data_IF_878770072493
#
_entry.id   IF_878770072493
#
_cell.length_a   1.000
_cell.length_b   1.000
_cell.length_c   1.000
_cell.angle_alpha   90.00
_cell.angle_beta   90.00
_cell.angle_gamma   90.00
#
_symmetry.space_group_name_H-M   'P 1'
#
loop_
_entity.id
_entity.type
_entity.pdbx_description
1 polymer ?
#
# COMPACT_ATOMS: atom_id res chain seq x y z
N UNK A 1 -8.16 -5.12 9.72
CA UNK A 1 -8.00 -5.84 10.65
C UNK A 1 -7.11 -7.10 10.22
N UNK A 2 -6.34 -8.13 10.80
CA UNK A 2 -5.58 -8.50 10.60
C UNK A 2 -5.87 -10.07 10.71
N UNK A 3 -6.45 -11.12 9.73
CA UNK A 3 -6.83 -12.12 10.07
C UNK A 3 -6.10 -13.63 9.78
N UNK A 4 -5.21 -13.29 10.02
CA UNK A 4 -3.72 -14.12 10.08
C UNK A 4 -2.71 -13.54 10.82
N UNK A 5 -2.80 -14.89 11.98
CA UNK A 5 -2.07 -14.55 13.02
C UNK A 5 -0.51 -14.91 12.54
N UNK A 6 0.03 -15.50 11.73
CA UNK A 6 1.75 -15.52 11.03
C UNK A 6 2.13 -14.14 10.14
N UNK A 7 0.71 -13.65 9.85
CA UNK A 7 1.19 -12.40 9.21
C UNK A 7 1.61 -11.21 9.59
N UNK A 8 0.79 -11.02 10.87
CA UNK A 8 0.35 -10.29 11.99
C UNK A 8 1.13 -10.40 12.94
N UNK A 9 2.22 -10.70 12.54
CA UNK A 9 3.25 -11.17 14.01
C UNK A 9 4.38 -9.41 13.85
N UNK A 10 4.08 -9.35 14.99
CA UNK A 10 5.27 -7.82 15.27
C UNK A 10 4.30 -6.52 14.65
N UNK A 11 2.78 -6.47 14.51
CA UNK A 11 2.15 -5.31 14.57
C UNK A 11 1.77 -5.08 15.95
N UNK A 12 2.54 -3.15 15.60
CA UNK A 12 2.57 -2.73 17.11
C UNK A 12 0.94 -2.01 17.01
N UNK A 13 0.65 -1.38 15.79
CA UNK A 13 -0.30 -0.74 15.91
C UNK A 13 -1.37 -0.54 14.95
N UNK A 14 -2.59 -0.64 14.04
CA UNK A 14 -3.21 -0.72 13.29
C UNK A 14 -3.84 0.57 13.38
N UNK A 15 -4.05 1.33 12.60
CA UNK A 15 -5.19 2.42 12.42
C UNK A 15 -5.48 2.53 11.20
N UNK A 16 -7.14 3.35 11.19
CA UNK A 16 -8.26 3.66 9.78
C UNK A 16 -7.10 4.66 8.82
N UNK A 17 -6.87 4.06 7.65
CA UNK A 17 -6.30 4.92 6.78
C UNK A 17 -6.57 5.29 5.23
N UNK A 18 -6.83 6.06 4.68
CA UNK A 18 -7.07 6.57 3.34
C UNK A 18 -6.01 6.45 2.51
N UNK A 19 -6.45 6.26 0.86
CA UNK A 19 -5.92 6.63 0.62
C UNK A 19 -5.65 6.98 -1.12
N UNK A 20 -5.54 7.41 -1.85
CA UNK A 20 -5.82 8.22 -3.29
C UNK A 20 -5.72 6.75 -4.24
N UNK A 21 -6.49 6.47 -4.97
CA UNK A 21 -6.23 5.38 -5.72
C UNK A 21 -7.97 4.74 -6.14
N UNK A 22 -7.60 3.96 -7.19
CA UNK A 22 -8.93 3.19 -7.34
C UNK A 22 -8.90 1.83 -6.82
N UNK A 23 -9.85 1.22 -6.76
CA UNK A 23 -9.87 -0.54 -6.31
C UNK A 23 -10.62 -1.02 -7.54
N UNK A 24 -10.06 -2.49 -7.94
CA UNK A 24 -10.52 -3.59 -9.34
C UNK A 24 -10.49 -4.54 -8.04
N UNK A 25 -11.55 -5.42 -8.51
CA UNK A 25 -11.98 -6.69 -8.24
C UNK A 25 -11.53 -7.42 -8.76
N UNK A 26 -10.58 -8.18 -8.69
CA UNK A 26 -9.66 -9.55 -9.24
C UNK A 26 -10.74 -10.83 -9.80
N UNK A 27 -10.42 -11.38 -11.22
CA UNK A 27 -11.27 -12.06 -11.16
C UNK A 27 -11.49 -13.34 -10.39
N UNK A 28 -10.16 -13.89 -9.49
CA UNK A 28 -10.14 -14.37 -8.53
C UNK A 28 -10.74 -14.46 -7.37
N UNK A 29 -11.31 -12.82 -7.35
CA UNK A 29 -11.67 -12.49 -6.11
C UNK A 29 -11.35 -11.40 -5.47
N UNK A 30 -10.19 -11.24 -5.74
CA UNK A 30 -9.06 -10.57 -4.60
C UNK A 30 -9.07 -8.73 -5.07
N UNK A 31 -8.78 -7.85 -4.01
CA UNK A 31 -8.80 -6.22 -4.73
C UNK A 31 -7.72 -6.53 -4.93
N UNK A 32 -7.41 -5.43 -5.64
CA UNK A 32 -6.24 -4.60 -6.35
C UNK A 32 -6.42 -3.31 -6.58
N UNK A 33 -5.53 -2.51 -6.00
CA UNK A 33 -5.09 -1.00 -5.82
C UNK A 33 -4.60 -0.42 -6.90
N UNK A 34 -4.87 0.70 -7.68
CA UNK A 34 -4.22 1.41 -8.51
C UNK A 34 -3.88 2.55 -8.17
N UNK A 35 -2.95 3.59 -7.67
CA UNK A 35 -2.03 4.95 -7.13
C UNK A 35 -1.63 5.83 -8.49
N UNK A 36 -1.88 7.16 -8.18
CA UNK A 36 -1.61 8.07 -9.46
C UNK A 36 0.10 7.28 -9.08
N UNK A 37 0.05 7.72 -10.52
CA UNK A 37 1.80 8.14 -10.60
C UNK A 37 2.50 8.89 -9.92
N UNK A 38 1.90 10.04 -9.97
CA UNK A 38 2.51 11.21 -9.11
C UNK A 38 2.37 11.37 -7.29
N UNK A 39 2.17 10.03 -6.60
CA UNK A 39 2.14 9.73 -5.58
C UNK A 39 2.87 8.80 -5.18
N UNK A 40 3.73 8.34 -6.46
CA UNK A 40 4.69 7.25 -6.03
C UNK A 40 6.09 8.03 -5.59
N UNK A 41 6.47 7.87 -4.65
CA UNK A 41 7.99 8.67 -4.19
C UNK A 41 8.96 7.73 -3.98
N UNK A 42 8.92 6.51 -3.98
CA UNK A 42 9.74 5.23 -3.96
C UNK A 42 9.54 3.80 -4.61
N UNK A 43 10.10 3.04 -5.11
CA UNK A 43 9.72 1.86 -4.88
C UNK A 43 10.54 0.90 -4.47
N UNK A 44 10.02 -0.19 -3.79
CA UNK A 44 10.88 -1.07 -3.02
C UNK A 44 12.22 -1.89 -3.74
N UNK A 45 13.11 -2.17 -2.89
CA UNK A 45 13.96 -2.66 -2.97
C UNK A 45 14.15 -3.76 -2.23
N UNK A 46 15.20 -4.33 -2.73
CA UNK A 46 15.77 -5.96 -1.77
C UNK A 46 17.10 -5.15 -0.78
N UNK A 47 16.68 -3.89 -0.58
CA UNK A 47 17.18 -3.53 0.83
C UNK A 47 16.27 -2.99 1.63
N UNK A 48 15.61 -3.46 2.54
CA UNK A 48 14.52 -3.68 3.28
C UNK A 48 14.92 -2.82 4.46
N UNK A 49 15.84 -2.72 4.63
CA UNK A 49 16.34 -1.76 5.97
C UNK A 49 16.49 -0.32 5.47
N UNK A 50 17.07 -0.16 4.11
CA UNK A 50 17.10 1.16 3.19
C UNK A 50 15.76 1.44 2.55
N UNK A 51 14.47 0.66 2.67
CA UNK A 51 13.86 1.13 2.26
C UNK A 51 12.41 1.59 3.56
N UNK A 52 12.97 1.12 4.60
CA UNK A 52 12.58 1.69 6.21
C UNK A 52 12.95 2.74 6.27
N UNK A 53 14.45 3.15 6.09
CA UNK A 53 14.98 5.01 5.71
C UNK A 53 14.27 5.64 5.36
N UNK A 54 14.12 5.33 4.10
CA UNK A 54 13.74 6.27 2.92
C UNK A 54 12.35 6.50 3.55
N UNK A 55 11.16 5.70 3.84
CA UNK A 55 9.97 6.01 4.71
C UNK A 55 10.00 7.57 5.57
N UNK A 56 11.20 7.31 6.49
CA UNK A 56 11.25 8.09 7.12
C UNK A 56 11.76 9.87 6.99
N UNK A 57 12.71 9.82 5.64
CA UNK A 57 13.57 10.97 4.96
C UNK A 57 12.95 11.29 4.02
N UNK A 58 12.04 10.61 3.23
CA UNK A 58 11.38 11.29 1.79
C UNK A 58 10.06 12.24 2.47
N UNK A 59 10.58 13.35 1.68
CA UNK A 59 9.69 14.52 2.22
C UNK A 59 8.29 14.90 2.07
N UNK A 60 7.84 14.81 2.50
CA UNK A 60 6.05 14.50 1.82
C UNK A 60 5.70 16.00 1.86
N UNK A 61 5.71 16.49 0.33
CA UNK A 61 5.31 17.74 -0.31
C UNK A 61 3.71 18.07 -0.16
N UNK A 62 3.35 19.35 -0.37
CA UNK A 62 2.18 20.04 -0.34
C UNK A 62 1.40 19.06 -2.11
N UNK A 63 0.06 18.82 -1.63
CA UNK A 63 -0.90 17.95 -2.73
C UNK A 63 -2.18 18.98 -2.47
N UNK A 64 -2.38 18.99 -3.68
CA UNK A 64 -3.98 19.92 -3.75
C UNK A 64 -5.24 18.28 -3.86
N UNK A 65 -5.83 18.96 -3.52
CA UNK A 65 -7.15 17.81 -3.41
C UNK A 65 -7.56 17.45 -5.11
N UNK A 66 -7.93 16.00 -5.42
CA UNK A 66 -7.54 15.53 -6.41
C UNK A 66 -9.56 14.72 -6.45
N UNK A 67 -10.36 15.43 -7.81
CA UNK A 67 -11.05 15.21 -7.99
C UNK A 67 -11.41 13.71 -9.09
N UNK A 68 -10.57 13.47 -9.35
CA UNK A 68 -9.71 12.26 -10.62
C UNK A 68 -9.68 10.91 -10.01
N UNK A 69 -9.64 11.16 -8.54
CA UNK A 69 -9.15 9.82 -7.76
C UNK A 69 -10.18 9.36 -6.79
N UNK A 70 -10.18 8.31 -6.85
CA UNK A 70 -11.40 7.55 -5.74
C UNK A 70 -10.61 8.14 -4.55
N UNK A 71 -10.96 8.05 -2.74
CA UNK A 71 -10.82 7.71 -1.61
C UNK A 71 -10.62 6.16 -1.36
N UNK A 72 -9.74 5.40 -1.27
CA UNK A 72 -9.83 3.69 -1.14
C UNK A 72 -9.10 3.87 0.70
N UNK A 73 -10.05 3.19 1.37
CA UNK A 73 -10.22 2.88 2.88
C UNK A 73 -9.87 1.63 2.94
N UNK A 74 -8.74 1.61 4.04
CA UNK A 74 -7.62 0.43 4.20
C UNK A 74 -7.59 0.62 5.61
N UNK A 75 -6.22 0.13 6.06
CA UNK A 75 -5.42 -0.10 7.18
C UNK A 75 -4.33 0.52 7.60
N UNK A 76 -3.60 0.98 8.12
CA UNK A 76 -2.43 1.29 8.08
C UNK A 76 -1.73 0.39 9.41
N UNK A 77 -0.48 -0.40 9.07
CA UNK A 77 -0.18 -1.15 10.05
C UNK A 77 1.11 -0.99 10.33
N UNK A 78 1.68 -0.64 11.54
CA UNK A 78 3.04 -0.32 11.98
C UNK A 78 3.59 -1.86 12.52
N UNK A 79 4.65 -1.95 12.06
CA UNK A 79 5.41 -3.38 12.54
C UNK A 79 6.69 -2.49 13.39
N UNK A 80 7.61 -3.74 14.29
CA UNK A 80 8.49 -3.88 15.37
C UNK A 80 9.74 -3.41 14.28
N UNK A 81 9.80 -4.79 13.29
CA UNK A 81 10.83 -5.17 12.68
C UNK A 81 11.24 -5.31 10.81
N UNK A 82 11.06 -3.90 10.40
CA UNK A 82 10.97 -3.67 8.89
C UNK A 82 11.67 -5.20 8.06
N UNK A 83 12.65 -5.23 8.45
CA UNK A 83 13.81 -5.99 8.02
C UNK A 83 12.97 -7.58 7.82
N UNK A 84 12.07 -7.92 8.74
CA UNK A 84 12.02 -9.29 8.88
C UNK A 84 10.92 -9.21 7.93
N UNK A 85 9.62 -8.25 8.82
CA UNK A 85 8.44 -7.80 8.31
C UNK A 85 7.93 -7.70 6.94
N UNK A 86 8.81 -6.37 5.99
CA UNK A 86 8.82 -6.31 4.63
C UNK A 86 8.79 -7.44 3.86
N UNK A 87 10.13 -8.52 3.91
CA UNK A 87 10.32 -9.55 2.68
C UNK A 87 9.31 -10.74 3.32
N UNK A 88 8.44 -10.31 4.22
CA UNK A 88 7.05 -11.60 4.46
C UNK A 88 6.20 -11.46 3.75
N UNK A 89 5.99 -9.44 3.86
CA UNK A 89 4.48 -8.98 3.11
C UNK A 89 4.75 -8.85 1.60
N UNK A 90 6.11 -9.54 1.11
CA UNK A 90 6.59 -8.90 -0.16
C UNK A 90 5.83 -10.47 -1.17
N UNK A 91 6.90 -11.57 -0.02
CA UNK A 91 6.23 -13.12 -0.24
C UNK A 91 4.55 -13.37 -0.38
N UNK A 92 4.02 -12.35 0.49
CA UNK A 92 2.47 -13.00 0.28
C UNK A 92 1.96 -12.28 -0.81
N UNK A 93 2.17 -10.97 -0.89
CA UNK A 93 1.86 -10.65 -2.46
C UNK A 93 2.44 -10.90 -3.64
N UNK A 94 3.50 -12.01 -3.86
CA UNK A 94 4.06 -11.85 -4.68
C UNK A 94 5.11 -11.05 -5.57
N UNK A 95 5.37 -10.27 -4.75
CA UNK A 95 6.08 -9.12 -5.31
C UNK A 95 7.53 -9.85 -5.19
N UNK A 96 8.66 -9.41 -6.10
CA UNK A 96 10.27 -9.61 -5.71
C UNK A 96 10.36 -8.66 -6.14
N UNK A 97 11.53 -7.70 -5.56
CA UNK A 97 11.98 -6.14 -5.51
C UNK A 97 13.02 -6.50 -7.31
N UNK A 98 12.66 -5.80 -8.27
CA UNK A 98 13.45 -5.53 -9.14
C UNK A 98 13.35 -6.32 -10.38
N UNK A 99 12.24 -7.17 -10.28
CA UNK A 99 11.77 -8.22 -11.21
C UNK A 99 10.18 -7.93 -11.71
N UNK A 100 10.05 -8.18 -12.99
CA UNK A 100 8.81 -8.18 -13.13
C UNK A 100 7.35 -8.66 -12.66
N UNK A 101 6.47 -8.01 -12.55
CA UNK A 101 5.19 -9.41 -11.53
C UNK A 101 4.29 -8.31 -11.33
N UNK A 102 3.35 -8.88 -10.96
CA UNK A 102 1.73 -8.37 -11.10
C UNK A 102 1.60 -7.07 -10.53
N UNK A 103 2.46 -7.05 -9.27
CA UNK A 103 2.36 -6.31 -8.16
C UNK A 103 3.87 -5.72 -7.90
N UNK A 104 3.71 -3.93 -7.29
CA UNK A 104 4.62 -3.32 -6.87
C UNK A 104 4.57 -2.79 -5.65
N UNK A 105 5.86 -2.73 -4.59
CA UNK A 105 5.91 -2.45 -3.70
C UNK A 105 6.29 -0.77 -3.89
N UNK A 106 5.42 0.42 -3.23
CA UNK A 106 5.66 1.76 -3.53
C UNK A 106 5.47 2.51 -2.39
N UNK A 107 6.21 3.58 -2.04
CA UNK A 107 6.05 4.64 -0.97
C UNK A 107 4.96 5.61 -1.28
N UNK A 108 4.01 5.87 -0.78
CA UNK A 108 3.01 6.77 -1.02
C UNK A 108 2.56 7.57 0.24
N UNK A 109 2.11 8.69 0.31
CA UNK A 109 0.86 9.29 0.73
C UNK A 109 -0.30 9.00 1.68
N UNK A 110 -0.31 8.21 2.49
CA UNK A 110 -1.71 7.85 3.14
C UNK A 110 -1.88 8.84 3.95
N UNK A 111 -3.47 9.24 4.24
CA UNK A 111 -3.86 9.91 5.15
C UNK A 111 -4.50 9.14 7.08
N UNK A 112 -4.38 9.61 7.86
CA UNK A 112 -4.14 8.62 8.96
C UNK A 112 -5.02 10.11 9.84
N UNK A 113 -6.32 10.32 10.39
CA UNK A 113 -6.82 11.21 10.68
C UNK A 113 -7.05 12.55 10.03
N UNK A 114 -6.30 13.48 10.37
CA UNK A 114 -5.65 14.97 9.68
C UNK A 114 -4.91 14.99 9.48
N UNK A 115 -3.48 13.93 9.17
CA UNK A 115 -2.43 13.53 9.06
C UNK A 115 -1.67 13.18 7.83
N UNK A 116 -0.94 13.80 6.93
CA UNK A 116 -0.42 12.50 5.87
C UNK A 116 0.62 12.28 6.27
N UNK A 117 0.58 10.89 6.39
CA UNK A 117 1.98 10.36 6.56
C UNK A 117 2.36 9.18 5.29
N UNK A 118 3.67 8.65 5.36
CA UNK A 118 4.22 7.65 4.34
C UNK A 118 4.32 6.69 4.91
N UNK A 119 3.56 5.73 3.71
CA UNK A 119 3.55 4.69 3.98
C UNK A 119 3.63 3.44 2.60
N UNK A 120 4.51 1.92 3.30
CA UNK A 120 4.42 1.11 1.74
C UNK A 120 3.17 0.27 1.14
N UNK A 121 3.03 0.49 0.08
CA UNK A 121 1.89 -0.49 -0.32
C UNK A 121 1.87 -0.75 -1.66
N UNK A 122 1.16 -1.96 -1.97
CA UNK A 122 1.18 -3.03 -3.21
C UNK A 122 0.02 -2.39 -3.86
N UNK A 123 0.63 -1.76 -5.52
CA UNK A 123 -0.43 -1.35 -6.33
C UNK A 123 -0.08 -2.62 -7.21
N UNK A 124 -1.06 -2.34 -8.02
CA UNK A 124 -1.38 -3.49 -9.41
C UNK A 124 -0.30 -2.72 -10.85
N UNK A 125 0.22 -3.34 -11.74
CA UNK A 125 0.88 -3.10 -12.59
C UNK A 125 -0.18 -2.58 -13.61
N UNK A 126 -0.38 -3.76 -13.88
CA UNK A 126 -1.55 -3.47 -15.01
C UNK A 126 -3.01 -3.62 -14.34
N UNK A 127 -3.58 -2.79 -14.78
CA UNK A 127 -5.44 -2.36 -14.80
C UNK A 127 -5.99 -3.42 -15.01
N UNK A 128 -6.91 -4.64 -14.27
CA UNK A 128 -7.43 -5.77 -14.61
C UNK A 128 -8.74 -5.83 -13.45
N UNK A 129 -10.04 -6.44 -14.13
CA UNK A 129 -10.68 -6.93 -12.99
C UNK A 129 -12.25 -5.53 -12.91
N UNK A 130 -12.81 -5.73 -12.06
CA UNK A 130 -13.73 -5.15 -11.90
C UNK A 130 -13.71 -3.89 -11.07
N UNK A 131 -13.70 -2.52 -11.72
CA UNK A 131 -13.69 -1.57 -10.80
C UNK A 131 -14.94 -1.27 -9.92
N UNK A 132 -14.13 -0.73 -8.65
CA UNK A 132 -15.30 -0.72 -7.45
C UNK A 132 -15.26 0.28 -7.37
N UNK A 133 -16.26 1.19 -7.59
CA UNK A 133 -16.43 2.99 -7.20
C UNK A 133 -16.47 3.45 -5.98
N UNK A 134 -16.59 2.43 -5.02
CA UNK A 134 -17.05 3.07 -3.36
C UNK A 134 -15.62 3.16 -2.65
N UNK A 135 -14.45 2.40 -3.82
CA UNK A 135 -13.28 2.12 -2.59
C UNK A 135 -13.18 1.54 -1.51
N UNK A 136 -13.95 0.81 -1.20
CA UNK A 136 -13.97 -0.31 -0.29
C UNK A 136 -13.99 -1.86 -0.93
N UNK A 137 -13.19 -2.62 0.12
CA UNK A 137 -13.26 -3.87 -0.04
C UNK A 137 -13.89 -4.55 1.57
N UNK A 138 -14.33 -5.43 1.62
CA UNK A 138 -15.14 -6.21 0.47
C UNK A 138 -16.14 -5.58 0.02
N UNK A 139 -16.42 -5.35 -1.47
CA UNK A 139 -18.06 -4.54 -2.00
C UNK A 139 -18.82 -5.61 -1.74
N UNK A 140 -19.48 -4.89 -0.64
CA UNK A 140 -20.52 -5.64 -0.70
C UNK A 140 -22.24 -4.28 -0.80
#
# INVERSE_FOLDING_TARGET
MCNHERFCQGVLKVREATIRGRLYELPYGFPALVVPDEDILATGTTNYLADAEEQQHVLLGSREPSTRWDTVHGELMIFDDPEERLPALDALEGYVPGEEGLYERVLVPVEVADESVLAWTYRIMRITGVYLSGGDWPAE
#
